data_IF_195655045893
#
_entry.id   IF_195655045893
#
_cell.length_a   1.000
_cell.length_b   1.000
_cell.length_c   1.000
_cell.angle_alpha   90.00
_cell.angle_beta   90.00
_cell.angle_gamma   90.00
#
_symmetry.space_group_name_H-M   'P 1'
#
loop_
_entity.id
_entity.type
_entity.pdbx_description
1 polymer ?
#
# COMPACT_ATOMS: atom_id res chain seq x y z
N UNK A 1 -20.00 2.21 6.31
CA UNK A 1 -19.06 3.21 5.59
C UNK A 1 -18.01 3.22 6.66
N UNK A 2 -16.35 2.93 6.55
CA UNK A 2 -15.24 3.47 6.94
C UNK A 2 -15.13 4.49 6.42
N UNK A 3 -15.05 5.83 7.46
CA UNK A 3 -14.99 7.32 7.32
C UNK A 3 -13.21 7.51 6.53
N UNK A 4 -13.49 7.79 5.14
CA UNK A 4 -12.74 8.15 4.09
C UNK A 4 -11.86 9.27 4.96
N UNK A 5 -10.48 8.82 4.42
CA UNK A 5 -9.00 9.86 5.39
C UNK A 5 -8.32 10.89 4.27
N UNK A 6 -8.80 12.18 4.31
CA UNK A 6 -8.16 12.96 3.85
C UNK A 6 -6.12 13.01 4.16
N UNK A 7 -5.79 12.53 3.27
CA UNK A 7 -4.01 12.52 3.64
C UNK A 7 -3.25 13.36 2.38
N UNK A 8 -2.01 14.18 2.62
CA UNK A 8 -1.39 14.74 1.93
C UNK A 8 -0.27 14.19 2.14
N UNK A 9 -0.21 14.13 0.58
CA UNK A 9 1.53 13.79 0.08
C UNK A 9 2.14 14.29 0.04
N UNK A 10 3.91 14.98 0.58
CA UNK A 10 4.01 15.74 0.65
C UNK A 10 5.56 15.52 0.58
N UNK A 11 7.14 16.49 -0.27
CA UNK A 11 6.26 17.39 -1.19
C UNK A 11 5.84 16.18 -2.17
N UNK A 12 5.10 16.57 -3.53
CA UNK A 12 4.56 15.96 -4.56
C UNK A 12 5.49 16.46 -5.78
N UNK A 13 5.89 15.07 -6.66
CA UNK A 13 6.58 14.59 -7.99
C UNK A 13 7.76 14.27 -7.43
N UNK A 14 8.46 13.77 -6.32
CA UNK A 14 9.45 12.96 -6.49
C UNK A 14 9.47 11.49 -6.53
N UNK A 15 9.90 10.40 -6.41
CA UNK A 15 10.37 8.85 -6.70
C UNK A 15 9.38 8.76 -5.35
N UNK A 16 9.40 9.02 -3.97
CA UNK A 16 8.97 8.30 -2.88
C UNK A 16 7.36 9.35 -2.65
N UNK A 17 6.87 10.52 -3.24
CA UNK A 17 5.12 10.97 -3.46
C UNK A 17 4.77 9.63 -4.34
N UNK A 18 5.65 9.34 -5.68
CA UNK A 18 4.64 8.74 -6.81
C UNK A 18 4.80 7.12 -6.04
N UNK A 19 5.61 6.22 -5.58
CA UNK A 19 5.43 4.92 -4.73
C UNK A 19 3.77 5.22 -3.55
N UNK A 20 4.23 6.16 -2.68
CA UNK A 20 2.98 6.44 -1.32
C UNK A 20 1.58 6.77 -2.69
N UNK A 21 1.81 7.30 -3.40
CA UNK A 21 0.62 7.77 -4.49
C UNK A 21 0.30 6.44 -5.11
N UNK A 22 0.23 5.62 -5.49
CA UNK A 22 0.12 4.36 -6.18
C UNK A 22 -0.25 3.18 -5.15
N UNK A 23 0.24 3.25 -3.78
CA UNK A 23 -0.48 2.63 -3.00
C UNK A 23 -1.59 3.19 -2.62
N UNK A 24 -1.85 4.15 -2.46
CA UNK A 24 -3.18 4.50 -1.69
C UNK A 24 -4.87 5.32 -2.81
N UNK A 25 -4.36 5.71 -4.01
CA UNK A 25 -5.03 6.30 -4.99
C UNK A 25 -6.02 5.57 -5.23
N UNK A 26 -5.88 4.59 -5.36
CA UNK A 26 -7.54 3.37 -5.17
C UNK A 26 -7.80 2.89 -4.44
N UNK A 27 -7.45 3.36 -3.17
CA UNK A 27 -7.99 2.69 -1.76
C UNK A 27 -9.07 3.53 -1.74
N UNK A 28 -10.37 3.12 -1.55
CA UNK A 28 -11.86 3.28 -1.27
C UNK A 28 -12.23 4.32 0.24
N UNK A 29 -11.44 3.82 1.07
CA UNK A 29 -10.87 4.68 2.19
C UNK A 29 -9.71 5.77 2.44
N UNK A 30 -9.78 6.16 1.41
CA UNK A 30 -8.18 7.44 1.18
C UNK A 30 -8.85 8.36 -0.08
N UNK A 31 -8.92 9.73 0.70
CA UNK A 31 -8.82 10.83 -0.45
C UNK A 31 -7.65 11.46 -0.49
N UNK A 32 -6.75 11.67 -1.98
CA UNK A 32 -5.51 11.88 -1.48
C UNK A 32 -5.43 13.66 -2.08
N UNK A 33 -4.62 14.01 -1.47
CA UNK A 33 -4.06 15.56 -1.34
C UNK A 33 -2.88 15.74 -2.47
N UNK A 34 -2.42 16.49 -3.00
CA UNK A 34 -1.10 16.49 -3.58
C UNK A 34 -1.30 18.10 -4.20
N UNK A 35 -0.51 18.79 -3.13
CA UNK A 35 0.16 20.02 -3.40
C UNK A 35 0.84 20.11 -3.48
N UNK A 36 1.18 20.99 -5.08
CA UNK A 36 2.74 21.68 -5.91
C UNK A 36 3.08 22.93 -4.86
N UNK A 37 1.92 23.79 -5.04
CA UNK A 37 2.35 25.29 -4.60
C UNK A 37 2.55 25.66 -3.65
N UNK A 38 2.03 24.89 -2.37
CA UNK A 38 3.02 25.10 -1.34
C UNK A 38 4.50 24.15 -0.81
N UNK A 39 5.49 25.44 -0.56
CA UNK A 39 6.72 24.84 -0.80
C UNK A 39 7.20 25.46 1.11
N UNK A 40 8.08 24.45 1.43
CA UNK A 40 9.12 24.49 2.42
C UNK A 40 10.38 24.61 1.93
N UNK A 41 10.76 26.10 2.27
CA UNK A 41 11.79 26.70 1.59
C UNK A 41 13.01 26.22 2.18
N UNK A 42 14.08 25.63 1.72
CA UNK A 42 15.15 24.94 2.42
C UNK A 42 16.36 25.81 3.13
N UNK A 43 15.58 26.85 3.41
CA UNK A 43 16.44 28.20 3.79
C UNK A 43 16.00 28.28 5.60
N UNK A 44 14.02 27.69 5.72
CA UNK A 44 13.73 27.85 6.75
C UNK A 44 14.37 27.18 8.14
N UNK A 45 14.81 25.98 7.93
CA UNK A 45 15.25 25.13 9.02
C UNK A 45 16.91 25.28 9.52
N UNK A 46 17.65 26.35 8.94
CA UNK A 46 18.72 26.91 9.68
C UNK A 46 18.80 28.07 9.52
N UNK A 47 17.86 28.88 9.80
CA UNK A 47 18.21 30.52 9.28
C UNK A 47 17.64 31.35 9.66
N UNK A 48 15.92 31.09 9.67
CA UNK A 48 15.08 32.13 9.16
C UNK A 48 14.66 32.88 10.63
N UNK A 49 14.83 34.35 10.92
CA UNK A 49 14.48 35.05 11.98
C UNK A 49 13.01 34.38 12.53
N UNK A 50 12.61 34.07 13.99
CA UNK A 50 11.18 33.59 14.47
C UNK A 50 10.35 34.30 13.92
N UNK A 51 9.61 35.61 13.39
CA UNK A 51 8.75 35.74 12.82
C UNK A 51 8.40 35.16 11.38
N UNK A 52 9.23 34.93 10.48
CA UNK A 52 9.03 34.12 9.38
C UNK A 52 8.36 32.89 9.44
N UNK A 53 9.58 31.90 10.41
CA UNK A 53 9.33 30.78 11.22
C UNK A 53 7.43 30.60 10.95
N UNK A 54 6.92 31.77 11.78
CA UNK A 54 5.93 31.58 12.50
C UNK A 54 4.61 31.92 10.86
N UNK A 55 5.12 32.92 10.35
CA UNK A 55 4.17 32.35 9.03
C UNK A 55 3.98 31.49 7.93
N UNK A 56 4.76 30.79 8.30
CA UNK A 56 5.23 29.39 7.40
C UNK A 56 4.00 28.66 8.33
N UNK A 57 4.65 28.34 9.67
CA UNK A 57 3.84 27.33 10.42
C UNK A 57 1.83 27.78 10.24
N UNK A 58 1.57 29.15 10.68
CA UNK A 58 0.23 29.44 10.50
C UNK A 58 -0.17 29.06 9.17
N UNK A 59 -0.05 29.26 7.91
CA UNK A 59 0.14 29.10 6.81
C UNK A 59 -0.28 27.42 6.46
N UNK A 60 0.58 26.74 6.45
CA UNK A 60 0.50 24.89 7.24
C UNK A 60 -0.73 24.38 7.92
N UNK A 61 -1.53 25.50 9.20
CA UNK A 61 -2.22 24.98 9.61
C UNK A 61 -3.36 25.08 9.13
N UNK A 62 -3.78 26.78 8.73
CA UNK A 62 -4.94 26.96 7.87
C UNK A 62 -5.02 25.80 6.85
N UNK A 63 -4.10 25.75 6.08
CA UNK A 63 -4.04 24.85 4.33
C UNK A 63 -4.80 23.44 5.47
N UNK A 64 -4.01 22.63 6.40
CA UNK A 64 -4.66 21.46 6.85
C UNK A 64 -5.27 21.36 7.63
N UNK A 65 -6.27 22.14 7.99
CA UNK A 65 -7.81 22.55 8.57
C UNK A 65 -8.67 22.75 7.43
N UNK A 66 -8.39 23.68 6.69
CA UNK A 66 -9.15 24.04 5.34
C UNK A 66 -9.34 22.92 4.69
N UNK A 67 -8.52 22.20 3.88
CA UNK A 67 -8.88 20.91 3.55
C UNK A 67 -8.97 19.48 4.59
N UNK A 68 -8.90 19.67 5.30
CA UNK A 68 -9.13 18.73 6.59
C UNK A 68 -8.90 17.88 6.36
N UNK A 69 -7.51 17.86 6.63
CA UNK A 69 -6.08 16.73 6.26
C UNK A 69 -6.13 15.73 7.17
N UNK A 70 -6.28 14.60 7.59
CA UNK A 70 -5.93 13.48 8.81
C UNK A 70 -4.52 13.80 8.63
N UNK A 71 -3.94 12.94 7.81
CA UNK A 71 -2.26 12.55 8.21
C UNK A 71 -1.87 13.37 6.96
N UNK A 72 -0.55 13.04 7.14
CA UNK A 72 0.44 13.40 6.19
C UNK A 72 2.04 12.70 6.38
N UNK A 73 2.01 11.96 4.48
CA UNK A 73 3.07 11.16 4.11
C UNK A 73 4.09 12.41 3.73
N UNK A 74 5.48 12.02 4.45
CA UNK A 74 6.34 12.97 4.08
C UNK A 74 7.05 12.09 2.77
N UNK A 75 7.63 13.02 1.96
CA UNK A 75 8.29 12.47 0.46
C UNK A 75 9.88 12.60 0.48
N UNK A 76 10.33 13.50 1.76
CA UNK A 76 11.46 13.86 1.68
C UNK A 76 12.27 14.10 3.32
N UNK A 77 13.20 14.06 3.39
CA UNK A 77 13.61 14.19 4.88
C UNK A 77 13.58 16.06 5.55
N UNK A 78 13.38 16.67 4.68
CA UNK A 78 13.05 17.98 4.59
C UNK A 78 11.89 18.30 5.50
N UNK A 79 11.13 18.12 4.82
CA UNK A 79 9.82 17.90 4.90
C UNK A 79 9.10 16.98 6.13
N UNK A 80 9.79 15.71 6.41
CA UNK A 80 9.51 15.10 7.70
C UNK A 80 10.14 15.98 8.76
N UNK A 81 11.26 16.37 8.77
CA UNK A 81 11.98 17.18 9.46
C UNK A 81 10.90 18.15 9.98
N UNK A 82 10.68 19.19 9.04
CA UNK A 82 9.53 20.13 9.47
C UNK A 82 8.81 19.94 10.37
N UNK A 83 7.71 18.92 9.99
CA UNK A 83 6.46 18.26 10.71
C UNK A 83 6.61 18.16 11.72
N UNK A 84 7.90 17.21 12.02
CA UNK A 84 8.57 16.40 13.04
C UNK A 84 9.10 16.95 14.14
N UNK A 85 9.38 18.35 14.40
CA UNK A 85 9.90 19.48 14.50
C UNK A 85 8.51 20.28 15.54
N UNK A 86 7.51 20.49 14.49
CA UNK A 86 6.84 21.15 15.09
C UNK A 86 5.48 19.96 15.22
N UNK A 87 5.50 18.68 16.05
CA UNK A 87 4.54 17.62 15.71
C UNK A 87 3.53 18.30 17.07
N UNK A 88 3.51 19.10 18.08
CA UNK A 88 3.10 19.70 18.91
C UNK A 88 1.80 20.83 18.65
N UNK A 89 2.21 21.54 16.79
CA UNK A 89 1.45 22.38 16.75
C UNK A 89 0.57 21.58 15.84
N UNK A 90 1.21 20.78 15.21
CA UNK A 90 0.17 19.82 13.73
C UNK A 90 -0.59 18.26 14.34
N UNK A 91 -0.24 18.43 15.92
CA UNK A 91 -0.83 17.18 16.64
C UNK A 91 -0.77 15.52 15.76
N UNK A 92 0.66 15.55 15.44
CA UNK A 92 1.32 14.15 14.98
C UNK A 92 0.40 13.40 13.99
N UNK A 93 0.29 14.68 13.06
CA UNK A 93 -0.74 13.99 11.92
C UNK A 93 0.75 13.36 10.73
N UNK A 94 1.70 13.22 11.24
CA UNK A 94 2.54 12.24 10.21
C UNK A 94 2.53 11.01 10.18
N UNK A 95 2.89 10.64 9.09
CA UNK A 95 2.68 8.94 8.70
C UNK A 95 4.58 8.79 8.64
N UNK A 96 5.01 7.85 9.42
CA UNK A 96 6.96 7.19 9.39
C UNK A 96 7.21 8.78 9.00
N UNK A 97 7.97 9.19 10.91
CA UNK A 97 9.03 10.40 10.76
C UNK A 97 10.01 9.82 11.55
N UNK A 98 10.16 8.39 11.60
CA UNK A 98 11.80 7.70 11.93
C UNK A 98 12.92 8.65 10.63
N UNK A 99 14.24 8.98 11.41
CA UNK A 99 15.26 9.63 10.94
C UNK A 99 16.07 8.45 9.62
N UNK A 100 16.45 9.31 9.01
CA UNK A 100 17.66 7.97 7.97
C UNK A 100 19.37 8.09 9.07
N UNK A 101 19.30 7.07 8.59
CA UNK A 101 21.07 6.80 9.70
C UNK A 101 21.69 5.72 8.55
N UNK A 102 22.61 6.63 8.06
CA UNK A 102 23.83 5.85 7.05
C UNK A 102 25.02 5.38 7.98
N UNK A 103 25.45 4.32 7.49
CA UNK A 103 26.54 3.72 8.01
C UNK A 103 28.07 3.54 7.29
N UNK A 104 27.67 4.18 6.52
CA UNK A 104 28.59 4.42 4.99
C UNK A 104 28.43 5.75 4.54
N UNK A 105 29.82 6.27 4.19
CA UNK A 105 29.65 7.21 2.67
C UNK A 105 29.20 6.63 1.56
N UNK A 106 29.33 5.43 1.28
CA UNK A 106 29.45 5.19 -0.17
C UNK A 106 27.90 4.28 -0.37
N UNK A 107 27.13 5.21 -1.30
CA UNK A 107 25.98 4.54 -1.60
C UNK A 107 26.55 3.87 -2.85
N UNK A 108 26.52 2.24 -2.67
CA UNK A 108 26.03 1.47 -4.13
C UNK A 108 24.74 1.26 -3.85
N UNK A 109 24.83 1.57 -5.05
CA UNK A 109 23.33 1.67 -5.64
C UNK A 109 23.16 0.05 -6.98
N UNK A 110 23.89 -0.56 -7.38
CA UNK A 110 23.64 -1.35 -8.36
C UNK A 110 24.27 -2.68 -7.50
N UNK A 111 23.44 -3.61 -7.46
CA UNK A 111 23.20 -5.18 -6.67
C UNK A 111 22.57 -4.77 -5.40
N UNK A 112 22.83 -3.75 -4.95
CA UNK A 112 22.14 -3.49 -3.17
C UNK A 112 20.90 -4.09 -3.27
N UNK A 113 20.59 -4.86 -1.73
CA UNK A 113 19.36 -5.04 -1.13
C UNK A 113 18.78 -4.33 -0.63
N UNK A 114 17.54 -4.12 -0.74
CA UNK A 114 16.59 -3.67 0.20
C UNK A 114 15.46 -4.60 0.97
N UNK A 115 15.65 -4.24 2.43
CA UNK A 115 14.48 -5.27 2.93
C UNK A 115 13.41 -4.40 4.06
N UNK A 116 12.24 -4.52 3.16
CA UNK A 116 11.16 -3.60 3.76
C UNK A 116 11.00 -4.00 4.64
N UNK A 117 10.64 -3.23 6.04
CA UNK A 117 9.34 -4.21 7.25
C UNK A 117 8.11 -3.20 7.57
N UNK A 118 7.72 -4.12 8.38
CA UNK A 118 6.65 -3.38 9.31
C UNK A 118 6.74 -4.15 10.47
N UNK A 119 6.99 -2.75 11.53
CA UNK A 119 6.55 -3.12 12.99
C UNK A 119 5.28 -2.57 13.52
N UNK A 120 4.82 -3.38 14.35
CA UNK A 120 3.27 -3.12 15.34
C UNK A 120 3.25 -1.97 16.17
N UNK A 121 2.56 -1.82 17.18
CA UNK A 121 3.25 -0.84 18.14
C UNK A 121 3.48 -1.36 19.40
N UNK A 122 3.95 -2.84 19.13
CA UNK A 122 4.64 -3.90 20.74
C UNK A 122 6.19 -4.01 19.67
N UNK A 123 6.50 -3.06 18.58
CA UNK A 123 7.81 -3.43 17.56
C UNK A 123 8.10 -4.86 17.76
N UNK A 124 7.03 -5.52 17.25
CA UNK A 124 7.19 -6.80 16.80
C UNK A 124 6.83 -6.66 15.01
N UNK A 125 8.04 -7.20 14.43
CA UNK A 125 8.17 -7.19 13.15
C UNK A 125 7.34 -8.07 12.63
N UNK A 126 6.00 -7.60 11.88
CA UNK A 126 4.85 -8.48 11.42
C UNK A 126 5.24 -8.20 10.28
N UNK A 127 5.84 -7.24 9.23
CA UNK A 127 6.22 -8.23 7.43
C UNK A 127 7.66 -7.85 7.58
N UNK A 128 8.63 -8.33 6.46
CA UNK A 128 9.29 -8.55 6.38
C UNK A 128 9.57 -8.93 4.89
N UNK A 129 9.92 -8.42 3.77
CA UNK A 129 10.08 -8.47 2.56
C UNK A 129 11.55 -7.48 1.68
N UNK A 130 12.20 -8.80 0.98
CA UNK A 130 13.61 -8.17 0.89
C UNK A 130 13.48 -8.52 -0.89
N UNK A 131 14.45 -6.72 -1.60
CA UNK A 131 14.86 -7.16 -2.98
C UNK A 131 15.65 -6.72 -3.66
N UNK A 132 15.92 -7.05 -4.04
CA UNK A 132 17.38 -6.67 -4.87
C UNK A 132 17.47 -5.19 -6.41
N UNK A 133 18.01 -4.36 -6.37
CA UNK A 133 17.77 -3.66 -7.06
C UNK A 133 18.97 -4.00 -8.65
N UNK A 134 18.49 -4.49 -9.53
CA UNK A 134 19.98 -4.74 -10.39
C UNK A 134 19.27 -3.48 -11.76
N UNK A 135 20.44 -2.44 -11.96
CA UNK A 135 20.04 -1.50 -12.80
C UNK A 135 18.77 -1.44 -13.32
N UNK A 136 17.72 -0.81 -11.83
CA UNK A 136 16.77 -0.02 -12.12
C UNK A 136 15.57 -0.99 -12.12
N UNK A 137 16.19 -2.32 -11.96
CA UNK A 137 14.98 -3.58 -11.70
C UNK A 137 15.20 -4.25 -10.40
N UNK A 138 13.84 -4.37 -9.98
CA UNK A 138 13.51 -4.83 -8.79
C UNK A 138 13.30 -6.44 -8.96
N UNK A 139 13.92 -7.40 -8.21
CA UNK A 139 13.56 -8.38 -8.16
C UNK A 139 13.26 -9.20 -6.53
N UNK A 140 12.38 -9.69 -6.18
CA UNK A 140 12.40 -10.08 -4.27
C UNK A 140 12.85 -11.41 -4.60
N UNK A 141 13.58 -11.30 -3.50
CA UNK A 141 14.74 -12.59 -2.90
C UNK A 141 14.73 -13.39 -1.49
N UNK A 142 14.71 -14.16 -1.20
CA UNK A 142 14.71 -14.74 -0.02
C UNK A 142 15.16 -13.71 1.03
N UNK A 143 15.07 -13.61 2.22
CA UNK A 143 16.01 -13.29 3.40
C UNK A 143 16.47 -14.27 3.64
N UNK A 144 17.92 -14.24 3.94
CA UNK A 144 19.04 -15.33 4.54
C UNK A 144 18.98 -15.48 5.84
N UNK A 145 19.61 -16.27 6.32
CA UNK A 145 19.81 -16.21 8.08
C UNK A 145 20.98 -15.13 8.88
N UNK A 146 21.91 -14.62 7.39
CA UNK A 146 22.60 -13.53 7.70
C UNK A 146 22.01 -12.00 7.64
N UNK A 147 20.85 -11.65 6.85
CA UNK A 147 19.83 -11.03 7.10
C UNK A 147 18.88 -10.70 8.09
N UNK A 148 18.74 -11.86 8.53
CA UNK A 148 17.56 -11.66 9.70
C UNK A 148 18.51 -11.54 10.96
N UNK A 149 19.74 -11.73 11.06
CA UNK A 149 20.36 -11.51 12.06
C UNK A 149 20.62 -9.79 12.27
N UNK A 150 20.73 -8.99 11.53
CA UNK A 150 21.21 -7.96 10.68
C UNK A 150 19.64 -7.12 11.50
N UNK A 151 18.66 -7.99 10.65
CA UNK A 151 17.52 -7.25 11.04
C UNK A 151 17.28 -7.23 13.00
N UNK A 152 17.58 -8.24 13.30
CA UNK A 152 16.98 -8.46 14.76
C UNK A 152 18.04 -7.44 15.53
N UNK A 153 18.95 -7.55 14.82
CA UNK A 153 19.98 -6.17 15.63
C UNK A 153 19.56 -4.84 15.48
N UNK A 154 19.09 -4.51 14.12
CA UNK A 154 18.20 -3.11 13.64
C UNK A 154 17.36 -2.95 14.79
N UNK A 155 16.35 -3.62 14.74
CA UNK A 155 15.77 -3.46 15.25
C UNK A 155 15.32 -3.64 16.84
N UNK A 156 16.02 -4.01 17.64
CA UNK A 156 16.43 -4.29 18.94
C UNK A 156 17.31 -3.03 19.62
N UNK A 157 17.77 -2.60 18.29
CA UNK A 157 18.11 -1.02 18.69
C UNK A 157 17.71 0.16 18.04
N UNK A 158 16.96 0.17 17.47
CA UNK A 158 16.20 1.19 16.92
C UNK A 158 14.71 1.05 17.60
N UNK A 159 14.10 0.26 17.67
CA UNK A 159 12.59 -0.52 17.79
C UNK A 159 11.60 0.43 17.32
N UNK A 160 11.92 0.84 15.37
CA UNK A 160 11.41 1.41 14.82
C UNK A 160 9.25 0.78 14.65
N UNK A 161 8.74 1.58 14.52
CA UNK A 161 7.40 1.41 14.91
C UNK A 161 6.77 1.99 13.20
N UNK A 162 5.74 1.11 12.45
CA UNK A 162 5.48 1.20 10.99
C UNK A 162 5.93 0.93 10.47
N UNK A 163 6.16 1.43 9.41
CA UNK A 163 7.26 1.41 7.89
C UNK A 163 8.60 1.27 7.82
N UNK A 164 9.63 1.08 7.80
CA UNK A 164 10.70 1.21 7.72
C UNK A 164 11.42 -0.01 6.61
N UNK A 165 12.55 0.38 6.24
CA UNK A 165 13.50 -0.53 5.32
C UNK A 165 15.05 -0.46 6.07
N UNK A 166 15.85 -1.01 6.02
CA UNK A 166 17.18 -1.48 5.74
C UNK A 166 17.80 -1.54 4.14
N UNK A 167 18.57 -0.97 3.99
CA UNK A 167 19.51 -1.28 3.06
C UNK A 167 20.88 -1.92 3.25
N UNK A 168 21.27 -3.02 2.38
CA UNK A 168 21.99 -3.68 2.16
C UNK A 168 23.20 -4.12 1.05
N UNK A 169 24.82 -3.63 1.55
CA UNK A 169 25.77 -4.12 0.29
C UNK A 169 25.37 -5.52 -0.43
N UNK A 170 26.34 -5.92 -1.79
CA UNK A 170 26.15 -7.38 -2.44
C UNK A 170 26.76 -8.04 -1.13
N UNK A 171 27.61 -7.80 -0.22
CA UNK A 171 28.33 -8.69 0.87
C UNK A 171 27.32 -8.43 2.37
N UNK A 172 26.38 -8.36 2.43
CA UNK A 172 25.23 -8.03 3.46
C UNK A 172 25.90 -7.09 4.33
N UNK A 173 26.71 -6.03 4.21
CA UNK A 173 27.46 -5.00 4.77
C UNK A 173 25.87 -4.21 5.12
N UNK A 174 25.83 -3.27 6.81
CA UNK A 174 24.84 -2.43 6.11
C UNK A 174 24.76 -0.97 5.84
N UNK A 175 24.30 -0.71 4.98
CA UNK A 175 24.84 0.78 4.15
C UNK A 175 23.36 1.76 5.34
N UNK A 176 22.19 1.30 5.01
CA UNK A 176 21.09 2.34 5.83
C UNK A 176 20.38 1.78 6.68
N UNK A 177 19.69 2.49 7.44
CA UNK A 177 18.36 2.34 8.11
C UNK A 177 17.31 3.38 7.74
N UNK A 178 16.35 3.53 7.56
CA UNK A 178 15.59 4.34 7.23
C UNK A 178 14.16 4.51 7.23
N UNK A 179 12.85 4.94 7.11
CA UNK A 179 11.71 5.18 6.92
C UNK A 179 10.90 5.57 5.63
N UNK A 180 11.91 6.10 4.78
CA UNK A 180 11.63 6.56 3.22
C UNK A 180 10.84 5.36 2.66
N UNK A 181 9.95 5.73 2.21
CA UNK A 181 9.37 4.48 1.10
C UNK A 181 9.81 4.13 0.24
N UNK A 182 10.45 3.00 0.08
CA UNK A 182 10.82 2.17 -1.08
C UNK A 182 10.48 2.19 -2.04
N UNK A 183 11.25 1.65 -3.28
CA UNK A 183 10.83 1.29 -4.75
C UNK A 183 10.24 -0.09 -4.73
N UNK A 184 10.15 -0.38 -3.34
CA UNK A 184 9.79 -2.10 -3.38
C UNK A 184 8.11 -1.96 -2.45
N UNK A 185 7.20 -0.62 -2.53
CA UNK A 185 6.31 -0.55 -2.14
C UNK A 185 5.13 -1.15 -2.66
N UNK A 186 5.39 -1.01 -4.42
CA UNK A 186 4.43 -1.47 -5.57
C UNK A 186 4.95 -3.09 -5.67
N UNK A 187 5.81 -3.72 -5.11
CA UNK A 187 5.95 -4.97 -5.24
C UNK A 187 4.99 -5.48 -4.17
N UNK A 188 4.95 -4.75 -2.99
CA UNK A 188 4.27 -5.41 -1.89
C UNK A 188 2.89 -5.27 -2.08
N UNK A 189 2.28 -4.08 -2.53
CA UNK A 189 0.89 -3.88 -3.18
C UNK A 189 0.51 -4.92 -3.71
N UNK A 190 1.10 -5.53 -4.89
CA UNK A 190 0.62 -6.56 -5.71
C UNK A 190 0.93 -8.35 -5.07
N UNK A 191 1.63 -8.14 -3.78
CA UNK A 191 1.24 -9.39 -3.33
C UNK A 191 0.55 -9.22 -2.57
N UNK A 192 -0.47 -8.17 -2.44
CA UNK A 192 -1.51 -8.12 -1.26
C UNK A 192 -0.99 -7.27 0.24
N UNK A 193 0.37 -6.63 0.17
CA UNK A 193 0.51 -5.92 1.43
C UNK A 193 0.88 -4.10 0.98
N UNK A 194 -0.01 -4.02 1.58
CA UNK A 194 -0.48 -2.50 1.29
C UNK A 194 0.89 -1.53 2.26
N UNK A 195 2.02 -1.27 2.48
CA UNK A 195 2.53 -1.06 4.01
C UNK A 195 1.92 0.43 4.02
N UNK A 196 1.74 1.41 2.82
CA UNK A 196 1.50 2.37 2.89
C UNK A 196 -0.12 2.41 3.73
N UNK A 197 -0.72 1.78 3.20
CA UNK A 197 -2.38 2.15 4.02
C UNK A 197 -2.14 1.34 5.57
N UNK A 198 -1.11 0.44 5.57
CA UNK A 198 -1.21 -0.18 6.53
C UNK A 198 -0.74 0.72 7.57
N UNK A 199 0.31 1.62 7.22
CA UNK A 199 0.92 2.94 8.37
C UNK A 199 -0.09 3.70 8.47
N UNK A 200 -1.17 3.95 7.67
CA UNK A 200 -2.32 4.93 7.88
C UNK A 200 -3.46 3.84 9.27
N UNK A 201 -3.84 2.96 9.08
CA UNK A 201 -4.78 2.20 9.74
C UNK A 201 -3.91 2.40 10.93
N UNK A 202 -2.42 1.78 11.35
CA UNK A 202 -1.95 2.03 12.49
C UNK A 202 -2.08 3.15 13.27
N UNK A 203 -1.32 4.68 12.34
CA UNK A 203 -1.44 5.28 12.99
C UNK A 203 -2.65 6.09 13.30
N UNK A 204 -4.04 5.72 12.70
CA UNK A 204 -5.45 5.32 13.16
C UNK A 204 -5.68 4.77 14.16
N UNK A 205 -4.98 3.50 15.01
CA UNK A 205 -5.37 3.34 16.44
C UNK A 205 -6.48 2.05 15.88
N UNK A 206 -5.44 1.73 14.87
CA UNK A 206 -6.57 0.22 14.11
C UNK A 206 -4.91 -1.01 14.18
N UNK A 207 -6.04 -1.67 14.80
CA UNK A 207 -5.16 -3.86 15.05
C UNK A 207 -4.48 -3.60 13.61
N UNK A 208 -3.41 -4.28 13.55
CA UNK A 208 -2.77 -4.42 12.83
C UNK A 208 -2.50 -5.92 12.25
N UNK A 209 -2.77 -6.42 10.90
CA UNK A 209 -3.37 -7.71 10.63
C UNK A 209 -2.52 -7.81 9.01
N UNK A 210 -1.94 -8.94 8.81
CA UNK A 210 -0.67 -9.11 7.28
C UNK A 210 -1.40 -10.34 7.33
N UNK A 211 -2.06 -10.83 6.08
CA UNK A 211 -2.10 -11.58 5.41
C UNK A 211 -0.84 -12.32 4.70
N UNK A 212 -0.53 -13.72 5.38
CA UNK A 212 1.22 -14.33 4.63
C UNK A 212 0.38 -14.82 3.66
N UNK A 213 0.94 -14.41 2.23
CA UNK A 213 0.66 -14.85 0.87
C UNK A 213 2.17 -15.24 0.49
N UNK A 214 2.12 -16.80 0.44
CA UNK A 214 3.11 -17.17 -0.30
C UNK A 214 3.47 -17.49 -2.18
N UNK A 215 4.06 -16.24 -2.78
CA UNK A 215 3.55 -16.33 -4.15
C UNK A 215 5.67 -16.53 -4.18
N UNK A 216 5.41 -17.18 -5.52
CA UNK A 216 6.75 -16.99 -6.55
C UNK A 216 6.72 -15.92 -7.50
N UNK A 217 7.52 -15.18 -7.39
CA UNK A 217 7.59 -14.07 -8.10
C UNK A 217 9.24 -14.15 -9.24
N UNK A 218 9.11 -14.03 -10.37
CA UNK A 218 10.31 -13.85 -11.29
C UNK A 218 10.71 -12.38 -11.74
N UNK A 219 10.21 -11.11 -11.61
CA UNK A 219 10.48 -9.67 -11.48
C UNK A 219 9.81 -8.91 -11.54
N UNK A 220 10.24 -7.63 -11.65
CA UNK A 220 9.56 -6.59 -11.44
C UNK A 220 9.99 -5.16 -12.46
N UNK A 221 9.49 -5.07 -13.51
CA UNK A 221 9.98 -4.06 -14.64
C UNK A 221 9.80 -2.29 -14.14
N UNK A 222 10.83 -1.97 -13.39
CA UNK A 222 10.21 -0.24 -13.12
C UNK A 222 9.92 0.37 -14.33
N UNK A 223 9.93 0.58 -15.86
CA UNK A 223 9.53 1.38 -17.05
C UNK A 223 7.99 1.10 -17.36
N UNK A 224 7.19 -0.33 -16.47
CA UNK A 224 5.75 -0.95 -16.75
C UNK A 224 5.39 -0.81 -15.76
N UNK A 225 5.98 -0.61 -13.97
CA UNK A 225 5.60 -0.91 -13.09
C UNK A 225 4.22 -2.12 -12.70
N UNK A 226 4.52 -3.19 -13.56
CA UNK A 226 3.92 -4.29 -13.80
C UNK A 226 4.74 -5.38 -12.69
N UNK A 227 4.18 -6.16 -11.56
CA UNK A 227 4.51 -7.45 -11.28
C UNK A 227 4.40 -8.45 -12.53
N UNK A 228 5.25 -9.17 -12.71
CA UNK A 228 4.63 -10.43 -12.84
C UNK A 228 4.55 -11.78 -11.68
N UNK A 229 3.78 -11.72 -11.33
CA UNK A 229 3.33 -12.90 -10.64
C UNK A 229 3.02 -14.28 -10.94
N UNK A 230 3.56 -15.21 -10.61
CA UNK A 230 3.33 -16.79 -11.83
C UNK A 230 1.86 -16.76 -10.86
N UNK A 231 0.86 -16.71 -11.20
CA UNK A 231 -0.53 -16.94 -10.73
C UNK A 231 -1.43 -17.55 -11.61
N UNK A 232 -1.65 -19.05 -11.69
CA UNK A 232 -2.63 -19.99 -12.61
C UNK A 232 -4.25 -20.06 -11.43
N UNK A 233 -5.19 -19.65 -12.36
CA UNK A 233 -6.55 -19.82 -11.51
C UNK A 233 -6.97 -19.71 -13.72
N UNK A 234 -8.69 -20.44 -13.30
CA UNK A 234 -9.24 -20.67 -13.85
C UNK A 234 -10.29 -19.71 -13.55
N UNK A 235 -10.71 -19.57 -12.38
CA UNK A 235 -11.83 -18.76 -12.05
C UNK A 235 -11.38 -17.32 -10.87
N UNK A 236 -12.48 -16.72 -10.82
CA UNK A 236 -12.08 -15.36 -9.81
C UNK A 236 -13.35 -15.38 -9.59
N UNK A 237 -13.36 -14.81 -8.05
CA UNK A 237 -14.65 -14.62 -6.95
C UNK A 237 -14.19 -13.24 -6.57
N UNK A 238 -15.16 -12.22 -6.94
CA UNK A 238 -15.00 -10.61 -7.16
C UNK A 238 -16.29 -10.17 -6.85
N UNK A 239 -15.97 -9.56 -5.44
CA UNK A 239 -17.25 -8.13 -4.89
C UNK A 239 -17.47 -7.76 -5.38
N UNK A 240 -19.09 -6.67 -5.38
CA UNK A 240 -19.84 -5.57 -6.23
C UNK A 240 -19.38 -4.01 -5.38
N UNK A 241 -19.42 -3.87 -4.06
CA UNK A 241 -19.88 -2.92 -3.74
C UNK A 241 -18.47 -2.36 -3.03
N UNK A 242 -17.65 -1.24 -3.11
CA UNK A 242 -17.05 -0.62 -2.85
C UNK A 242 -15.46 -1.33 -3.76
N UNK A 243 -15.84 -2.63 -4.68
CA UNK A 243 -15.18 -3.06 -5.48
C UNK A 243 -15.11 -3.15 -6.84
N UNK A 244 -16.17 -3.27 -7.47
CA UNK A 244 -16.82 -2.94 -8.91
C UNK A 244 -17.39 -1.65 -8.77
N UNK A 245 -18.28 -1.26 -7.90
CA UNK A 245 -18.86 0.15 -8.03
C UNK A 245 -18.27 0.86 -6.98
N UNK A 246 -17.83 2.02 -7.05
CA UNK A 246 -16.63 2.61 -5.88
C UNK A 246 -17.45 3.86 -6.50
N UNK A 247 -18.19 4.88 -4.98
CA UNK A 247 -19.00 5.61 -5.01
C UNK A 247 -19.77 6.04 -6.08
N UNK A 248 -20.69 5.07 -6.52
CA UNK A 248 -21.49 5.31 -7.33
C UNK A 248 -21.08 5.74 -8.49
N UNK A 249 -19.97 4.73 -9.38
CA UNK A 249 -19.21 5.15 -10.25
C UNK A 249 -18.52 3.62 -10.78
N UNK A 250 -18.61 2.95 -11.66
CA UNK A 250 -18.10 2.06 -11.97
C UNK A 250 -16.68 2.06 -12.16
N UNK A 251 -15.62 0.51 -11.44
CA UNK A 251 -14.29 0.91 -11.66
C UNK A 251 -13.52 -0.01 -12.61
N UNK A 252 -13.48 1.30 -13.66
CA UNK A 252 -12.89 0.88 -14.77
C UNK A 252 -11.70 -0.04 -14.76
N UNK A 253 -10.87 -0.46 -14.16
CA UNK A 253 -9.80 -1.15 -13.65
C UNK A 253 -10.34 -2.38 -13.94
N UNK A 254 -11.15 -2.85 -12.72
CA UNK A 254 -11.84 -3.90 -12.59
C UNK A 254 -12.60 -4.89 -13.45
N UNK A 255 -13.13 -3.71 -14.36
CA UNK A 255 -13.70 -3.91 -15.67
C UNK A 255 -13.42 -4.51 -16.80
N UNK A 256 -12.04 -3.65 -17.07
CA UNK A 256 -11.04 -3.70 -17.72
C UNK A 256 -9.91 -5.70 -17.76
N UNK A 257 -9.72 -5.91 -16.17
CA UNK A 257 -9.48 -7.33 -15.53
C UNK A 257 -10.62 -8.38 -16.19
N UNK A 258 -12.04 -8.19 -15.54
CA UNK A 258 -12.98 -8.81 -16.25
C UNK A 258 -12.94 -9.13 -17.37
N UNK A 259 -12.95 -8.51 -18.33
CA UNK A 259 -12.84 -8.79 -19.62
C UNK A 259 -11.25 -9.14 -20.33
N UNK A 260 -10.16 -8.95 -19.48
CA UNK A 260 -9.44 -10.02 -19.71
C UNK A 260 -9.85 -11.50 -19.57
N UNK A 261 -10.44 -11.22 -18.19
CA UNK A 261 -10.36 -13.13 -17.49
C UNK A 261 -11.39 -13.68 -18.93
N UNK A 262 -12.59 -12.75 -19.04
CA UNK A 262 -13.41 -13.33 -20.39
C UNK A 262 -12.56 -13.84 -21.79
N UNK A 263 -12.09 -12.76 -22.26
CA UNK A 263 -11.06 -13.17 -23.02
C UNK A 263 -10.28 -14.74 -23.23
N UNK A 264 -9.99 -14.84 -21.89
CA UNK A 264 -8.94 -15.84 -21.97
C UNK A 264 -9.88 -16.85 -20.76
N UNK A 265 -11.24 -16.94 -20.87
CA UNK A 265 -11.73 -18.39 -21.23
C UNK A 265 -11.59 -18.64 -19.02
N UNK A 266 -11.40 -17.50 -18.35
CA UNK A 266 -11.05 -17.84 -16.83
C UNK A 266 -12.70 -17.29 -16.55
N UNK A 267 -13.41 -18.02 -15.83
CA UNK A 267 -15.02 -17.63 -15.32
C UNK A 267 -15.10 -16.56 -14.28
N UNK A 268 -15.60 -15.31 -14.49
CA UNK A 268 -15.95 -14.35 -13.33
C UNK A 268 -17.54 -14.55 -12.28
N UNK A 269 -17.13 -15.31 -11.47
CA UNK A 269 -18.22 -14.97 -10.27
C UNK A 269 -18.41 -13.94 -9.47
N UNK A 270 -19.56 -13.46 -9.29
CA UNK A 270 -19.79 -12.25 -8.58
C UNK A 270 -20.32 -12.75 -7.35
N UNK A 271 -19.88 -12.16 -6.06
CA UNK A 271 -20.19 -12.93 -4.66
C UNK A 271 -20.07 -11.40 -4.07
N UNK A 272 -21.49 -11.16 -3.52
CA UNK A 272 -21.33 -10.42 -2.78
C UNK A 272 -23.10 -10.21 -2.09
N UNK A 273 -22.98 -9.35 -0.31
CA UNK A 273 -23.77 -8.92 0.43
C UNK A 273 -24.61 -7.49 0.41
N UNK A 274 -24.56 -7.20 -1.35
CA UNK A 274 -25.42 -5.90 -1.59
C UNK A 274 -26.75 -5.80 -1.12
N UNK A 275 -26.95 -4.75 -0.37
CA UNK A 275 -28.12 -4.60 0.34
C UNK A 275 -28.98 -3.81 -0.79
N UNK A 276 -30.33 -4.28 -0.94
CA UNK A 276 -30.98 -4.03 -2.15
C UNK A 276 -31.34 -4.98 -3.10
N UNK A 277 -31.68 -4.54 -4.42
CA UNK A 277 -32.28 -5.98 -5.43
C UNK A 277 -30.98 -5.70 -6.11
N UNK A 278 -29.81 -6.91 -6.34
CA UNK A 278 -28.61 -6.84 -6.98
C UNK A 278 -28.74 -6.82 -8.33
N UNK A 279 -30.19 -7.53 -9.21
CA UNK A 279 -30.41 -7.40 -10.70
C UNK A 279 -30.35 -6.37 -11.37
N UNK A 280 -31.25 -5.25 -10.32
CA UNK A 280 -31.50 -3.86 -10.33
C UNK A 280 -30.14 -3.12 -10.45
N UNK A 281 -29.63 -2.94 -9.56
CA UNK A 281 -28.09 -2.63 -9.64
C UNK A 281 -27.15 -3.09 -10.28
N UNK A 282 -27.21 -4.42 -10.94
CA UNK A 282 -26.10 -4.50 -12.18
C UNK A 282 -26.41 -3.98 -13.54
N UNK A 283 -28.31 -3.95 -13.31
CA UNK A 283 -28.56 -3.42 -14.90
C UNK A 283 -28.29 -1.93 -15.11
N UNK A 284 -28.29 -0.82 -13.61
CA UNK A 284 -28.00 1.05 -13.52
C UNK A 284 -26.70 0.53 -14.01
N UNK A 285 -26.02 0.14 -14.01
CA UNK A 285 -24.31 0.03 -14.14
C UNK A 285 -24.06 -1.27 -15.40
N UNK A 286 -24.76 -1.67 -15.73
CA UNK A 286 -24.43 -2.15 -17.36
C UNK A 286 -23.64 -3.30 -17.39
N UNK A 287 -23.69 -4.01 -15.54
CA UNK A 287 -22.62 -4.62 -15.06
C UNK A 287 -23.25 -6.38 -15.64
N UNK A 288 -24.59 -6.35 -15.67
CA UNK A 288 -25.44 -7.98 -15.64
C UNK A 288 -24.50 -8.90 -15.85
N UNK A 289 -24.23 -8.90 -17.32
CA UNK A 289 -23.67 -9.63 -18.61
C UNK A 289 -22.35 -9.93 -18.64
N UNK A 290 -21.92 -9.59 -17.60
CA UNK A 290 -20.47 -9.67 -17.17
C UNK A 290 -20.12 -10.88 -16.45
N UNK A 291 -21.19 -11.81 -15.62
CA UNK A 291 -20.59 -13.17 -15.01
C UNK A 291 -21.11 -14.50 -15.38
N UNK A 292 -20.13 -15.21 -14.63
CA UNK A 292 -20.13 -16.65 -15.12
C UNK A 292 -21.05 -17.28 -13.87
N UNK A 293 -21.73 -16.67 -12.87
CA UNK A 293 -22.71 -16.44 -11.84
C UNK A 293 -22.87 -15.53 -10.95
N UNK A 294 -23.97 -15.45 -10.34
CA UNK A 294 -24.10 -14.05 -9.32
C UNK A 294 -24.13 -14.70 -7.80
N UNK A 295 -23.80 -14.65 -6.93
CA UNK A 295 -24.01 -15.37 -5.51
C UNK A 295 -24.27 -14.46 -4.62
N UNK A 296 -25.86 -14.16 -4.53
CA UNK A 296 -25.87 -12.98 -3.98
C UNK A 296 -26.68 -13.28 -2.60
N UNK A 297 -25.65 -12.94 -1.41
CA UNK A 297 -25.55 -13.01 -0.05
C UNK A 297 -26.56 -12.41 1.02
N UNK A 298 -27.01 -13.31 1.88
CA UNK A 298 -27.51 -12.46 3.26
C UNK A 298 -25.85 -12.04 4.03
N UNK A 299 -26.36 -10.79 4.28
CA UNK A 299 -25.49 -10.55 5.37
C UNK A 299 -24.21 -11.16 6.68
N UNK A 300 -25.28 -12.03 7.24
CA UNK A 300 -24.54 -13.64 8.39
C UNK A 300 -24.20 -14.41 7.21
N UNK A 301 -24.07 -14.27 6.40
CA UNK A 301 -23.36 -15.31 5.40
C UNK A 301 -21.86 -15.05 5.48
N UNK A 302 -21.13 -16.34 4.98
CA UNK A 302 -19.76 -16.27 5.10
C UNK A 302 -19.40 -16.46 3.75
N UNK A 303 -18.87 -15.35 2.78
CA UNK A 303 -17.82 -15.31 1.43
C UNK A 303 -17.28 -16.91 1.29
N UNK A 304 -16.67 -17.58 2.17
CA UNK A 304 -15.86 -18.41 1.92
C UNK A 304 -16.48 -19.99 1.39
N UNK A 305 -17.79 -19.73 2.10
CA UNK A 305 -18.66 -21.27 2.26
C UNK A 305 -19.08 -21.08 1.16
N UNK A 306 -19.54 -20.26 -0.54
CA UNK A 306 -19.47 -20.19 -1.44
C UNK A 306 -18.72 -19.85 -2.53
N UNK A 307 -17.17 -20.32 -2.47
CA UNK A 307 -16.21 -20.10 -3.45
C UNK A 307 -15.66 -21.31 -3.21
N UNK A 308 -15.99 -22.11 -4.47
CA UNK A 308 -14.88 -23.23 -4.93
C UNK A 308 -13.35 -22.55 -4.98
N UNK A 309 -12.50 -23.61 -4.17
CA UNK A 309 -11.14 -22.87 -3.83
C UNK A 309 -10.46 -23.68 -5.10
N UNK A 310 -10.80 -24.28 -5.82
CA UNK A 310 -10.08 -25.04 -6.93
C UNK A 310 -9.20 -23.81 -7.96
N UNK A 311 -8.28 -23.32 -8.20
CA UNK A 311 -7.73 -23.02 -9.07
C UNK A 311 -8.36 -21.40 -9.03
N UNK A 312 -8.54 -20.91 -8.35
CA UNK A 312 -9.53 -19.60 -7.87
C UNK A 312 -8.46 -18.37 -7.14
N UNK A 313 -9.42 -17.06 -7.48
CA UNK A 313 -8.17 -15.82 -6.67
C UNK A 313 -9.60 -15.51 -6.34
N UNK A 314 -9.72 -14.69 -5.00
CA UNK A 314 -10.91 -13.79 -4.90
C UNK A 314 -10.07 -12.21 -4.50
N UNK A 315 -10.98 -11.51 -4.72
CA UNK A 315 -11.06 -9.92 -5.08
C UNK A 315 -11.99 -9.43 -4.12
N UNK A 316 -11.87 -8.51 -2.70
CA UNK A 316 -12.69 -7.90 -2.03
C UNK A 316 -11.86 -6.55 -1.33
N UNK A 317 -12.53 -5.34 -1.05
CA UNK A 317 -11.76 -4.62 -0.27
C UNK A 317 -11.96 -4.51 0.99
N UNK A 318 -12.79 -5.76 1.20
CA UNK A 318 -13.33 -5.77 2.93
C UNK A 318 -11.98 -7.06 3.34
N UNK A 319 -11.13 -6.39 4.31
CA UNK A 319 -9.78 -7.24 4.97
C UNK A 319 -10.28 -8.17 5.39
N UNK A 320 -11.16 -8.32 6.66
CA UNK A 320 -11.73 -8.91 7.30
C UNK A 320 -12.40 -10.49 6.14
N UNK A 321 -13.48 -10.19 5.11
CA UNK A 321 -13.47 -11.00 3.78
C UNK A 321 -12.62 -11.85 3.43
N UNK A 322 -11.58 -11.02 2.76
CA UNK A 322 -10.36 -11.49 2.27
C UNK A 322 -9.43 -12.39 3.51
N UNK A 323 -9.21 -12.01 4.70
CA UNK A 323 -8.60 -12.64 5.22
C UNK A 323 -9.51 -14.48 5.78
N UNK A 324 -10.96 -14.18 6.17
CA UNK A 324 -11.52 -15.10 6.30
C UNK A 324 -11.50 -16.60 4.92
N UNK A 325 -11.81 -15.45 3.60
CA UNK A 325 -11.26 -16.79 3.18
C UNK A 325 -9.42 -17.18 2.18
N UNK A 326 -8.79 -16.22 2.75
CA UNK A 326 -7.51 -16.93 2.69
C UNK A 326 -6.98 -17.96 3.86
N UNK A 327 -7.56 -17.85 5.21
CA UNK A 327 -7.50 -18.77 5.95
C UNK A 327 -8.47 -20.12 6.11
N UNK A 328 -9.73 -20.17 5.29
CA UNK A 328 -10.21 -21.17 5.47
C UNK A 328 -10.11 -22.13 4.12
N UNK A 329 -9.84 -21.54 2.99
CA UNK A 329 -9.37 -22.11 1.63
C UNK A 329 -8.32 -22.29 1.31
N UNK A 330 -7.26 -21.35 1.52
CA UNK A 330 -5.65 -21.32 1.74
C UNK A 330 -5.79 -20.22 -0.26
N UNK A 331 -6.42 -19.76 -0.88
CA UNK A 331 -6.28 -19.19 -2.14
C UNK A 331 -5.84 -18.19 -1.97
N UNK A 332 -5.25 -17.13 -3.48
CA UNK A 332 -4.60 -15.94 -3.36
C UNK A 332 -6.36 -15.16 -3.25
N UNK A 333 -5.80 -14.13 -2.25
CA UNK A 333 -6.88 -12.85 -2.25
C UNK A 333 -6.22 -11.47 -2.22
N UNK A 334 -6.84 -10.63 -3.04
CA UNK A 334 -6.24 -9.08 -3.63
C UNK A 334 -7.16 -8.30 -2.85
N UNK A 335 -6.43 -7.12 -2.33
CA UNK A 335 -7.45 -5.98 -2.49
C UNK A 335 -7.72 -4.79 -4.05
N UNK A 336 -8.85 -4.46 -3.66
CA UNK A 336 -9.12 -3.79 -4.85
C UNK A 336 -7.73 -2.87 -5.58
N UNK A 337 -7.14 -2.63 -4.83
CA UNK A 337 -5.74 -1.62 -5.54
C UNK A 337 -5.01 -2.63 -5.82
N UNK A 338 -4.62 -3.78 -5.88
CA UNK A 338 -4.14 -4.53 -6.16
C UNK A 338 -4.47 -5.30 -7.91
N UNK A 339 -5.25 -4.92 -8.12
CA UNK A 339 -5.99 -5.30 -9.19
C UNK A 339 -5.05 -5.16 -10.54
N UNK A 340 -4.30 -3.80 -10.60
CA UNK A 340 -3.59 -3.65 -11.79
C UNK A 340 -2.21 -4.67 -12.14
N UNK A 341 -2.28 -5.10 -10.97
CA UNK A 341 -1.11 -6.32 -11.23
C UNK A 341 -1.35 -7.09 -11.42
N UNK A 342 -3.05 -7.55 -12.11
CA UNK A 342 -3.76 -8.81 -12.35
C UNK A 342 -3.97 -8.51 -13.94
N UNK A 343 -3.59 -7.59 -13.96
CA UNK A 343 -3.97 -6.65 -16.11
C UNK A 343 -2.50 -7.35 -16.84
N UNK A 344 -2.64 -8.14 -17.76
CA UNK A 344 -1.51 -8.70 -18.57
C UNK A 344 -2.29 -7.46 -19.83
N UNK A 345 -1.24 -6.88 -20.70
CA UNK A 345 -1.29 -5.95 -21.58
C UNK A 345 0.17 -5.88 -22.33
#
# INVERSE_FOLDING_TARGET
MSIRKNVLIYPWGNSESFEVYRALYKSVHVKIFRDENLSIEKFDIASSKKPEKMKYIKRWKSYLKDNKIDYIYCSDDYSKLFFKKNEDIFGGILINSEPTILFTDKIEYTGSVTIDCFSNEEKHVIFKGAFRNDNGKIRPIPISDNMEKILKTMIDKYGYIGYWNIQLSCNNDLLSINSKWSKGISLWVGLGVNLPLLSLYQKSGNPIYINDQKFTIEGVSFLEYKINVELSYKQIYIDLDDTLVISNKVNLQAITYIYQCINNGIKVHLISKHRGDIYKYLEKFKLINLFSSIIWLKDDEEKYRYIDPQDSIFIDDAFKERLEVQKKLGIPTFEVCAIEHLIHG
#
